data_IF_798246697904
#
_entry.id   IF_798246697904
#
_cell.length_a   1.000
_cell.length_b   1.000
_cell.length_c   1.000
_cell.angle_alpha   90.00
_cell.angle_beta   90.00
_cell.angle_gamma   90.00
#
_symmetry.space_group_name_H-M   'P 1'
#
loop_
_entity.id
_entity.type
_entity.pdbx_description
1 polymer ?
#
# COMPACT_ATOMS: atom_id res chain seq x y z
N UNK A 1 5.12 3.53 -16.38
CA UNK A 1 5.29 3.54 -15.30
C UNK A 1 6.66 3.81 -14.52
N UNK A 2 7.85 3.80 -15.39
CA UNK A 2 8.65 4.26 -15.52
C UNK A 2 9.12 5.33 -15.42
N UNK A 3 8.63 6.24 -16.45
CA UNK A 3 8.48 7.82 -16.30
C UNK A 3 8.07 8.60 -15.32
N UNK A 4 6.68 8.17 -14.80
CA UNK A 4 6.55 8.58 -13.59
C UNK A 4 6.76 8.07 -12.32
N UNK A 5 7.66 7.17 -12.38
CA UNK A 5 8.64 6.63 -11.18
C UNK A 5 9.17 7.63 -10.02
N UNK A 6 10.26 8.70 -10.69
CA UNK A 6 10.48 9.69 -9.32
C UNK A 6 9.81 10.29 -9.21
N UNK A 7 8.48 10.32 -9.42
CA UNK A 7 7.61 11.71 -8.82
C UNK A 7 7.05 10.99 -7.34
N UNK A 8 6.50 9.68 -7.65
CA UNK A 8 6.63 8.64 -6.50
C UNK A 8 7.31 8.52 -5.37
N UNK A 9 8.14 7.78 -6.09
CA UNK A 9 9.78 7.86 -5.29
C UNK A 9 9.64 9.14 -4.10
N UNK A 10 9.77 10.15 -4.57
CA UNK A 10 9.60 11.46 -3.92
C UNK A 10 8.50 11.71 -3.06
N UNK A 11 7.25 11.64 -3.79
CA UNK A 11 6.28 11.58 -2.63
C UNK A 11 6.45 10.94 -1.42
N UNK A 12 6.92 9.64 -1.66
CA UNK A 12 7.09 8.49 -0.79
C UNK A 12 8.20 8.68 0.00
N UNK A 13 9.29 9.58 -0.30
CA UNK A 13 9.96 9.94 0.79
C UNK A 13 9.55 10.99 1.88
N UNK A 14 8.82 11.99 0.68
CA UNK A 14 8.24 13.13 1.87
C UNK A 14 7.55 12.22 3.35
N UNK A 15 6.63 11.51 2.30
CA UNK A 15 5.54 10.85 3.47
C UNK A 15 6.22 9.52 5.05
N UNK A 16 7.67 8.88 4.60
CA UNK A 16 7.97 8.70 5.20
C UNK A 16 7.80 8.94 7.03
N UNK A 17 7.92 10.21 7.39
CA UNK A 17 7.73 10.54 8.55
C UNK A 17 6.33 9.53 9.14
N UNK A 18 5.37 9.92 8.68
CA UNK A 18 3.99 10.23 9.03
C UNK A 18 3.05 9.07 8.31
N UNK A 19 3.72 8.72 7.27
CA UNK A 19 2.46 7.37 6.65
C UNK A 19 2.70 6.39 7.79
N UNK A 20 1.97 5.37 7.65
CA UNK A 20 1.78 4.01 8.00
C UNK A 20 1.15 3.43 7.60
N UNK A 21 0.10 3.42 6.77
CA UNK A 21 -0.51 2.19 5.72
C UNK A 21 -1.15 3.34 4.46
N UNK A 22 -0.77 2.85 3.30
CA UNK A 22 -0.80 2.48 2.34
C UNK A 22 -1.68 1.84 1.06
N UNK A 23 -3.01 2.12 0.81
CA UNK A 23 -3.71 1.17 0.08
C UNK A 23 -3.36 1.37 -1.38
N UNK A 24 -3.32 0.35 -2.30
CA UNK A 24 -2.99 0.24 -3.86
C UNK A 24 -4.28 -0.50 -4.45
N UNK A 25 -4.50 0.56 -5.47
CA UNK A 25 -5.83 0.42 -6.59
C UNK A 25 -5.16 -0.89 -7.72
N UNK A 26 -5.06 -1.83 -7.43
CA UNK A 26 -5.37 -3.22 -8.64
C UNK A 26 -3.60 -3.29 -8.88
N UNK A 27 -3.38 -4.16 -9.67
CA UNK A 27 -2.53 -5.04 -9.91
C UNK A 27 -1.32 -4.28 -10.48
N UNK A 28 -1.58 -3.14 -11.82
CA UNK A 28 -1.04 -2.54 -12.23
C UNK A 28 -0.25 -1.54 -10.94
N UNK A 29 -1.00 -0.65 -10.49
CA UNK A 29 -0.19 0.20 -9.02
C UNK A 29 0.47 -1.00 -8.08
N UNK A 30 0.40 -2.00 -8.28
CA UNK A 30 0.73 -2.86 -7.28
C UNK A 30 2.14 -3.35 -7.55
N UNK A 31 2.41 -3.44 -8.91
CA UNK A 31 3.82 -3.42 -9.43
C UNK A 31 4.59 -2.30 -9.81
N UNK A 32 4.01 -1.16 -9.82
CA UNK A 32 4.24 0.54 -9.68
C UNK A 32 4.72 0.50 -8.20
N UNK A 33 3.96 0.20 -7.36
CA UNK A 33 4.71 1.06 -5.84
C UNK A 33 5.57 0.10 -5.07
N UNK A 34 5.59 -1.32 -5.58
CA UNK A 34 6.69 -2.05 -4.83
C UNK A 34 8.44 -1.45 -5.32
N UNK A 35 8.67 -1.32 -6.02
CA UNK A 35 9.68 -0.72 -6.45
C UNK A 35 10.20 0.49 -5.99
N UNK A 36 8.90 1.28 -6.36
CA UNK A 36 8.99 3.00 -5.54
C UNK A 36 9.52 2.73 -4.22
N UNK A 37 8.94 1.88 -3.61
CA UNK A 37 9.13 1.93 -2.10
C UNK A 37 10.89 1.87 -1.63
N UNK A 38 10.79 0.60 -2.50
CA UNK A 38 12.41 0.24 -2.21
C UNK A 38 13.39 1.04 -2.77
N UNK A 39 13.30 2.12 -3.74
CA UNK A 39 13.90 3.23 -3.93
C UNK A 39 13.83 4.41 -2.94
N UNK A 40 12.35 4.64 -2.25
CA UNK A 40 12.66 5.50 -1.14
C UNK A 40 13.03 5.21 -0.47
N UNK A 41 13.57 3.92 0.11
CA UNK A 41 14.37 3.05 1.32
C UNK A 41 13.68 2.73 2.30
N UNK A 42 12.29 2.06 1.88
CA UNK A 42 11.76 0.77 2.79
C UNK A 42 12.36 -0.42 2.11
N UNK A 43 12.31 -1.57 3.07
CA UNK A 43 12.72 -2.86 2.96
C UNK A 43 11.33 -3.87 2.33
N UNK A 44 11.28 -4.01 0.93
CA UNK A 44 10.50 -4.88 0.35
C UNK A 44 10.80 -6.30 0.47
N UNK A 45 9.46 -6.93 0.92
CA UNK A 45 10.24 -8.64 0.97
C UNK A 45 10.71 -8.81 -0.45
N UNK A 46 10.89 -10.48 -0.18
CA UNK A 46 11.53 -11.51 -1.15
C UNK A 46 11.19 -12.56 -0.83
N UNK A 47 10.72 -13.77 -1.45
CA UNK A 47 10.15 -13.10 -2.98
C UNK A 47 8.99 -11.71 -2.97
N UNK A 48 8.68 -11.45 -3.93
CA UNK A 48 8.04 -10.30 -4.04
C UNK A 48 6.43 -10.25 -3.84
N UNK A 49 5.61 -10.03 -2.93
CA UNK A 49 4.30 -9.97 -2.56
C UNK A 49 3.54 -9.94 -3.90
N UNK A 50 2.35 -11.16 -3.98
CA UNK A 50 1.65 -11.05 -5.05
C UNK A 50 0.41 -10.19 -4.49
N UNK A 51 -0.20 -9.45 -6.01
CA UNK A 51 -1.41 -8.57 -5.65
C UNK A 51 -2.62 -9.47 -5.75
N UNK A 52 -3.16 -9.07 -4.19
CA UNK A 52 -5.06 -9.99 -4.29
C UNK A 52 -5.42 -8.53 -3.68
N UNK A 53 -6.68 -8.44 -3.92
CA UNK A 53 -8.00 -7.63 -2.97
C UNK A 53 -7.86 -8.21 -1.29
N UNK A 54 -7.76 -7.33 -0.60
CA UNK A 54 -7.29 -7.65 0.69
C UNK A 54 -6.20 -8.42 1.30
N UNK A 55 -5.06 -7.68 0.03
CA UNK A 55 -3.66 -8.21 0.73
C UNK A 55 -3.36 -7.48 1.42
N UNK A 56 -2.03 -7.83 2.40
CA UNK A 56 -1.85 -7.16 3.52
C UNK A 56 -0.66 -7.47 3.87
N UNK A 57 0.41 -6.48 3.76
CA UNK A 57 2.08 -6.83 3.65
C UNK A 57 2.49 -5.72 4.22
N UNK A 58 3.16 -6.43 6.00
CA UNK A 58 3.93 -5.38 6.03
C UNK A 58 5.84 -4.96 5.59
N UNK A 59 6.17 -3.43 5.98
CA UNK A 59 6.97 -3.30 4.88
C UNK A 59 7.69 -2.45 5.16
N UNK A 60 9.29 -2.87 6.19
CA UNK A 60 10.30 -2.42 7.36
C UNK A 60 10.94 -0.76 6.90
N UNK A 61 11.22 -0.59 7.64
CA UNK A 61 12.18 1.01 7.84
C UNK A 61 13.40 0.82 7.72
N UNK A 62 14.21 1.78 6.81
CA UNK A 62 15.24 1.34 6.47
C UNK A 62 16.59 1.42 7.74
N UNK A 63 16.13 1.62 9.21
CA UNK A 63 16.89 1.74 10.26
C UNK A 63 17.25 -0.17 10.81
N UNK A 64 16.24 -1.10 10.11
CA UNK A 64 15.88 -2.24 10.86
C UNK A 64 14.86 -2.24 11.91
N UNK A 65 14.33 -1.10 12.74
CA UNK A 65 13.11 -1.47 13.51
C UNK A 65 12.17 -2.28 12.84
N UNK A 66 11.76 -3.36 12.87
CA UNK A 66 11.04 -4.31 12.44
C UNK A 66 9.59 -4.43 13.73
N UNK A 67 9.02 -3.57 13.53
CA UNK A 67 7.17 -3.27 13.89
C UNK A 67 6.17 -2.78 13.18
N UNK A 68 5.72 -3.77 12.27
CA UNK A 68 4.33 -3.64 11.60
C UNK A 68 3.31 -2.81 12.87
N UNK A 69 2.84 -1.63 12.57
CA UNK A 69 2.47 -0.99 13.72
C UNK A 69 2.80 0.26 14.74
N UNK A 70 4.53 0.19 14.10
CA UNK A 70 5.13 0.90 15.15
C UNK A 70 5.37 2.70 14.24
N UNK A 71 6.22 3.59 14.82
CA UNK A 71 6.66 4.85 13.97
C UNK A 71 7.45 4.77 12.83
N UNK A 72 7.82 3.68 12.48
CA UNK A 72 8.84 3.22 11.58
C UNK A 72 8.26 2.15 10.57
N UNK A 73 6.66 1.61 10.74
CA UNK A 73 6.71 0.41 10.07
C UNK A 73 5.54 0.36 9.00
N UNK A 74 5.11 0.43 8.14
CA UNK A 74 4.49 0.62 6.61
C UNK A 74 3.42 -0.45 6.29
N UNK A 75 2.13 -0.75 6.60
CA UNK A 75 1.35 -1.55 6.15
C UNK A 75 0.86 -1.34 4.18
N UNK A 76 1.25 -2.21 3.46
CA UNK A 76 0.92 -2.35 2.25
C UNK A 76 -0.37 -2.80 2.50
N UNK A 77 -1.51 -2.11 1.20
CA UNK A 77 -2.80 -2.99 1.07
C UNK A 77 -3.44 -2.81 -0.38
N UNK A 78 -3.81 -4.31 -0.70
CA UNK A 78 -3.92 -4.81 -2.18
C UNK A 78 -5.56 -4.31 -1.74
N UNK A 79 -6.03 -3.42 -2.74
CA UNK A 79 -7.36 -3.28 -3.52
C UNK A 79 -7.54 -3.63 -5.56
N UNK A 80 -8.80 -4.16 -5.24
CA UNK A 80 -9.16 -4.14 -6.35
C UNK A 80 -9.10 -2.69 -7.09
N UNK A 81 -8.99 -2.29 -8.65
CA UNK A 81 -9.41 -0.89 -8.88
C UNK A 81 -10.78 -0.54 -9.04
N UNK A 82 -10.96 0.99 -8.48
CA UNK A 82 -12.14 1.50 -8.45
C UNK A 82 -12.75 1.54 -9.92
N UNK A 83 -12.59 0.68 -11.13
CA UNK A 83 -12.78 0.98 -12.19
C UNK A 83 -14.16 0.79 -12.27
N UNK A 84 -14.64 1.64 -13.03
CA UNK A 84 -16.52 1.22 -13.36
C UNK A 84 -17.02 -0.48 -13.83
N UNK A 85 -15.83 -0.57 -14.56
CA UNK A 85 -16.30 -2.06 -15.04
C UNK A 85 -16.04 -3.33 -13.94
N UNK A 86 -14.93 -2.69 -12.63
CA UNK A 86 -15.04 -3.94 -11.29
C UNK A 86 -16.39 -3.57 -10.61
N UNK A 87 -17.38 -2.29 -10.65
CA UNK A 87 -17.68 -2.10 -9.89
C UNK A 87 -19.29 -2.58 -9.68
N UNK A 88 -19.49 -1.93 -11.45
CA UNK A 88 -20.67 -2.67 -12.14
C UNK A 88 -20.81 -4.08 -12.43
N UNK A 89 -19.60 -4.41 -12.31
CA UNK A 89 -20.04 -6.31 -12.65
C UNK A 89 -20.25 -7.06 -11.35
N UNK A 90 -19.69 -6.31 -10.08
CA UNK A 90 -19.91 -6.27 -8.75
C UNK A 90 -18.43 -7.39 -7.80
N UNK A 91 -17.10 -7.48 -9.42
CA UNK A 91 -15.81 -8.22 -8.77
C UNK A 91 -15.57 -6.85 -7.75
N UNK A 92 -15.97 -5.78 -7.54
CA UNK A 92 -15.74 -4.64 -6.32
C UNK A 92 -16.74 -4.13 -5.87
N UNK A 93 -17.36 -4.29 -4.64
CA UNK A 93 -18.51 -3.81 -3.82
C UNK A 93 -17.86 -2.70 -3.20
N UNK A 94 -19.27 -1.86 -2.58
CA UNK A 94 -18.94 -0.55 -1.99
C UNK A 94 -18.21 -1.36 -0.06
N UNK A 95 -18.98 -2.35 -0.18
CA UNK A 95 -18.76 -2.94 1.26
C UNK A 95 -17.24 -3.77 1.24
N UNK A 96 -16.49 -4.16 0.14
CA UNK A 96 -15.39 -4.53 0.28
C UNK A 96 -14.47 -3.02 0.04
N UNK A 97 -14.38 -2.37 -0.63
CA UNK A 97 -13.83 -1.09 -0.40
C UNK A 97 -13.64 -0.50 1.22
N UNK A 98 -14.57 -0.36 1.68
CA UNK A 98 -14.83 0.06 3.09
C UNK A 98 -14.28 -0.80 3.90
N UNK A 99 -14.65 -2.10 3.89
CA UNK A 99 -13.28 -2.95 4.81
C UNK A 99 -12.18 -2.17 4.50
N UNK A 100 -11.63 -2.45 3.40
CA UNK A 100 -9.99 -2.14 2.83
C UNK A 100 -9.64 -1.10 3.98
N UNK A 101 -10.18 0.58 3.58
CA UNK A 101 -10.03 1.31 3.73
C UNK A 101 -10.32 1.83 5.51
N UNK A 102 -11.32 0.85 6.05
CA UNK A 102 -11.21 0.86 7.54
C UNK A 102 -10.46 -0.24 7.78
N UNK A 103 -9.75 -0.97 7.24
CA UNK A 103 -8.11 -2.06 8.10
C UNK A 103 -7.28 -1.12 7.89
N UNK A 104 -7.21 -0.24 6.57
CA UNK A 104 -6.03 0.72 6.97
C UNK A 104 -5.90 1.93 7.52
N UNK A 105 -7.24 2.27 7.77
CA UNK A 105 -7.16 3.48 8.76
C UNK A 105 -6.88 3.00 10.31
N UNK A 106 -7.31 1.76 10.70
CA UNK A 106 -7.12 0.77 11.95
C UNK A 106 -5.01 0.91 12.00
N UNK A 107 -4.97 0.19 10.85
CA UNK A 107 -3.24 0.04 10.82
C UNK A 107 -2.46 1.20 10.77
N UNK A 108 -3.38 2.52 10.54
CA UNK A 108 -2.38 3.72 10.34
C UNK A 108 -2.71 4.67 11.93
N UNK A 109 -3.36 3.95 12.80
CA UNK A 109 -4.32 5.04 14.09
C UNK A 109 -5.36 5.75 13.87
N UNK A 110 -5.86 5.91 12.91
CA UNK A 110 -6.47 6.52 12.59
C UNK A 110 -8.66 6.09 12.76
N UNK A 111 -8.65 4.80 13.38
CA UNK A 111 -9.40 4.42 13.65
C UNK A 111 -10.08 4.76 14.85
N UNK A 112 -11.81 5.19 14.98
CA UNK A 112 -12.10 5.26 16.06
C UNK A 112 -12.53 3.76 16.55
#
# INVERSE_FOLDING_TARGET
RETCRPWLVQELRLLRPTVRAVVVLGAFGWQATLPALAEAGWRVPRPRPAFGHGARVGIDGSDGSVRGGGPEGLELFGCFHVSQRNTFTGKLTPAMLREVLSTAARAAGLGK
#
